data_IF_769280165916
#
_entry.id   IF_769280165916
#
_cell.length_a   1.000
_cell.length_b   1.000
_cell.length_c   1.000
_cell.angle_alpha   90.00
_cell.angle_beta   90.00
_cell.angle_gamma   90.00
#
_symmetry.space_group_name_H-M   'P 1'
#
loop_
_entity.id
_entity.type
_entity.pdbx_description
1 polymer ?
#
# COMPACT_ATOMS: atom_id res chain seq x y z
N UNK A 1 12.03 3.07 -23.82
CA UNK A 1 11.95 3.32 -22.96
C UNK A 1 10.25 2.45 -22.47
N UNK A 2 9.62 0.93 -21.72
CA UNK A 2 8.87 0.18 -21.66
C UNK A 2 8.42 1.16 -20.15
N UNK A 3 7.29 1.34 -19.97
CA UNK A 3 6.93 2.15 -18.63
C UNK A 3 5.59 0.65 -18.23
N UNK A 4 5.78 0.22 -16.84
CA UNK A 4 5.09 -0.37 -16.24
C UNK A 4 3.93 0.29 -15.34
N UNK A 5 3.00 -0.27 -15.19
CA UNK A 5 1.97 0.69 -14.54
C UNK A 5 0.80 -0.25 -13.34
N UNK A 6 1.51 -0.11 -12.13
CA UNK A 6 0.64 -1.18 -11.35
C UNK A 6 -0.04 -0.82 -10.80
N UNK A 7 -1.66 -0.51 -10.73
CA UNK A 7 -2.44 0.19 -9.71
C UNK A 7 -3.32 -0.94 -8.73
N UNK A 8 -3.68 -0.27 -8.08
CA UNK A 8 -4.92 -0.84 -7.07
C UNK A 8 -4.33 -2.39 -6.10
N UNK A 9 -2.72 -2.32 -6.07
CA UNK A 9 -2.02 -3.33 -5.92
C UNK A 9 -2.70 -4.25 -4.73
N UNK A 10 -3.00 -3.40 -3.65
CA UNK A 10 -3.50 -3.89 -2.37
C UNK A 10 -3.07 -4.88 -1.66
N UNK A 11 -1.34 -4.44 -1.78
CA UNK A 11 -0.28 -5.55 -1.27
C UNK A 11 -0.67 -7.26 -1.70
N UNK A 12 -1.32 -7.31 -2.74
CA UNK A 12 -1.36 -8.48 -3.90
C UNK A 12 0.00 -8.79 -4.25
N UNK A 13 0.97 -9.99 -3.70
CA UNK A 13 1.74 -10.63 -4.24
C UNK A 13 2.17 -10.86 -5.66
N UNK A 14 0.89 -10.53 -6.52
CA UNK A 14 0.42 -11.14 -8.03
C UNK A 14 1.53 -11.03 -8.98
N UNK A 15 2.09 -12.06 -8.66
CA UNK A 15 2.73 -12.19 -9.82
C UNK A 15 4.31 -11.35 -10.68
N UNK A 16 4.53 -10.37 -9.44
CA UNK A 16 5.32 -8.75 -9.55
C UNK A 16 6.55 -9.89 -10.78
N UNK A 17 7.40 -10.25 -10.07
CA UNK A 17 8.64 -11.19 -10.36
C UNK A 17 8.11 -11.85 -11.92
N UNK A 18 7.21 -12.49 -11.95
CA UNK A 18 7.16 -12.94 -13.81
C UNK A 18 6.62 -11.80 -14.50
N UNK A 19 5.77 -11.35 -14.00
CA UNK A 19 5.09 -9.86 -14.75
C UNK A 19 6.48 -9.18 -15.74
N UNK A 20 7.67 -8.75 -14.32
CA UNK A 20 8.49 -8.14 -14.12
C UNK A 20 9.69 -8.84 -15.75
N UNK A 21 9.72 -10.16 -15.71
CA UNK A 21 10.82 -11.00 -16.55
C UNK A 21 9.94 -10.97 -18.22
N UNK A 22 8.80 -10.77 -18.36
CA UNK A 22 7.82 -10.92 -19.57
C UNK A 22 7.67 -9.70 -19.94
N UNK A 23 7.88 -8.48 -18.90
CA UNK A 23 7.64 -7.22 -19.17
C UNK A 23 8.98 -6.78 -20.08
N UNK A 24 9.77 -7.08 -19.23
CA UNK A 24 11.10 -5.77 -19.16
C UNK A 24 11.07 -4.90 -19.22
N UNK A 25 10.09 -3.89 -17.82
CA UNK A 25 10.32 -2.29 -17.86
C UNK A 25 11.40 -1.86 -17.60
N UNK A 26 11.47 -0.56 -17.84
CA UNK A 26 12.47 0.35 -17.68
C UNK A 26 12.49 1.29 -16.63
N UNK A 27 11.03 1.49 -16.50
CA UNK A 27 10.57 2.39 -15.36
C UNK A 27 8.74 1.51 -14.67
N UNK A 28 8.91 1.22 -13.42
CA UNK A 28 7.69 0.94 -12.95
C UNK A 28 7.01 2.24 -12.15
N UNK A 29 5.61 2.65 -12.26
CA UNK A 29 5.16 3.63 -11.42
C UNK A 29 3.53 2.59 -10.87
N UNK A 30 3.60 3.06 -9.41
CA UNK A 30 2.87 2.36 -8.26
C UNK A 30 2.02 3.29 -7.90
N UNK A 31 0.37 3.80 -8.78
CA UNK A 31 -0.31 5.30 -7.96
C UNK A 31 -1.21 4.35 -7.21
N UNK A 32 -0.87 4.68 -5.73
CA UNK A 32 -1.78 4.32 -4.46
C UNK A 32 -1.77 3.25 -4.36
N UNK A 33 -2.69 3.16 -3.14
CA UNK A 33 -3.36 1.54 -2.81
C UNK A 33 -2.63 0.28 -2.61
N UNK A 34 -1.26 0.87 -2.77
CA UNK A 34 -0.07 -0.27 -1.84
C UNK A 34 -0.54 -1.05 -0.99
N UNK A 35 -0.69 -0.43 0.15
CA UNK A 35 -1.41 -1.12 1.24
C UNK A 35 -2.44 -0.57 1.21
N UNK A 36 -3.78 -1.20 0.99
CA UNK A 36 -5.15 -0.88 0.89
C UNK A 36 -5.76 -2.21 1.68
N UNK A 37 -6.95 -2.66 2.06
CA UNK A 37 -8.31 -3.39 2.23
C UNK A 37 -9.69 -2.45 1.88
N UNK A 38 -10.32 -2.68 0.83
CA UNK A 38 -11.46 -1.83 0.57
C UNK A 38 -12.51 -2.34 1.78
N UNK A 39 -12.26 -3.55 2.36
CA UNK A 39 -13.41 -4.37 2.57
C UNK A 39 -13.73 -3.85 4.40
N UNK A 40 -12.77 -3.63 4.80
CA UNK A 40 -13.16 -3.01 6.16
C UNK A 40 -13.45 -1.93 6.73
N UNK A 41 -13.16 -0.69 6.59
CA UNK A 41 -14.03 0.70 6.35
C UNK A 41 -15.49 1.12 6.07
N UNK A 42 -15.84 0.22 5.10
CA UNK A 42 -16.87 0.50 4.19
C UNK A 42 -17.96 -0.55 5.60
N UNK A 43 -17.26 -1.83 5.73
CA UNK A 43 -18.13 -2.89 7.04
C UNK A 43 -18.24 -2.06 8.19
N UNK A 44 -17.54 -1.39 8.66
CA UNK A 44 -17.47 -0.39 10.06
C UNK A 44 -18.35 0.80 9.86
N UNK A 45 -17.92 1.54 8.87
CA UNK A 45 -19.17 2.77 8.65
C UNK A 45 -20.43 1.90 8.23
N UNK A 46 -20.64 1.09 7.40
CA UNK A 46 -22.25 0.95 7.75
C UNK A 46 -22.48 0.84 9.23
N UNK A 47 -22.46 0.38 9.84
CA UNK A 47 -22.82 0.04 11.55
C UNK A 47 -22.51 1.40 11.97
N UNK A 48 -21.66 2.34 11.82
CA UNK A 48 -21.45 3.85 12.99
C UNK A 48 -22.98 4.52 12.41
N UNK A 49 -23.77 4.15 11.04
CA UNK A 49 -24.71 4.97 10.67
C UNK A 49 -26.07 4.47 11.52
N UNK A 50 -25.67 3.45 11.84
CA UNK A 50 -27.82 2.95 12.51
C UNK A 50 -27.67 3.40 14.14
N UNK A 51 -26.66 3.92 14.90
CA UNK A 51 -27.10 4.30 16.23
C UNK A 51 -26.63 3.36 17.71
N UNK A 52 -26.46 4.25 18.78
CA UNK A 52 -26.40 3.55 20.52
C UNK A 52 -24.71 3.12 20.28
N UNK A 53 -23.88 2.33 19.94
CA UNK A 53 -22.78 2.03 20.16
C UNK A 53 -21.73 2.70 19.68
N UNK A 54 -21.79 4.14 19.32
CA UNK A 54 -20.73 5.23 18.51
C UNK A 54 -19.51 4.82 19.21
N UNK A 55 -19.49 5.18 20.65
CA UNK A 55 -17.97 4.55 21.04
C UNK A 55 -17.39 3.24 21.29
N UNK A 56 -18.00 2.54 20.98
CA UNK A 56 -17.57 0.99 21.13
C UNK A 56 -17.07 0.38 19.53
N UNK A 57 -17.97 1.03 18.88
CA UNK A 57 -17.70 0.94 17.49
C UNK A 57 -16.41 1.83 17.03
N UNK A 58 -16.26 3.25 17.17
CA UNK A 58 -14.91 3.58 17.46
C UNK A 58 -13.84 3.39 17.78
N UNK A 59 -14.29 2.67 18.92
CA UNK A 59 -12.80 2.13 19.70
C UNK A 59 -12.32 0.35 18.86
N UNK A 60 -13.55 -0.32 18.62
CA UNK A 60 -13.23 -1.25 17.75
C UNK A 60 -12.24 -1.03 16.29
N UNK A 61 -13.18 0.35 15.53
CA UNK A 61 -12.44 0.80 15.07
C UNK A 61 -10.98 1.11 14.84
N UNK A 62 -10.77 1.90 15.27
CA UNK A 62 -8.91 2.10 16.06
C UNK A 62 -8.22 0.59 16.24
N UNK A 63 -8.66 -0.40 16.98
CA UNK A 63 -7.87 -1.29 16.74
C UNK A 63 -7.68 -1.89 15.90
N UNK A 64 -8.62 -2.40 15.36
CA UNK A 64 -8.94 -3.00 13.39
C UNK A 64 -8.01 -2.23 12.85
N UNK A 65 -8.09 -1.09 13.06
CA UNK A 65 -7.09 -0.09 12.32
C UNK A 65 -5.74 0.10 12.72
N UNK A 66 -5.15 -0.30 13.65
CA UNK A 66 -4.19 -0.67 13.85
C UNK A 66 -3.42 -1.73 13.12
N UNK A 67 -4.07 -2.66 13.35
CA UNK A 67 -3.90 -4.12 12.77
C UNK A 67 -4.25 -4.41 11.59
N UNK A 68 -4.83 -3.58 10.78
CA UNK A 68 -4.90 -3.36 9.33
C UNK A 68 -3.94 -2.49 8.92
N UNK A 69 -3.28 -1.98 9.44
CA UNK A 69 -2.24 -1.00 8.85
C UNK A 69 -1.03 -1.58 9.33
N UNK A 70 -0.61 -2.25 10.20
CA UNK A 70 0.41 -3.53 10.50
C UNK A 70 0.23 -4.81 9.39
N UNK A 71 -0.90 -4.72 8.69
CA UNK A 71 -0.62 -6.18 7.79
C UNK A 71 -0.37 -5.56 6.61
N UNK A 72 -1.12 -4.43 6.00
CA UNK A 72 -0.90 -3.62 5.06
C UNK A 72 0.63 -3.51 4.76
N UNK A 73 1.17 -3.08 5.96
CA UNK A 73 2.83 -2.65 6.00
C UNK A 73 3.71 -3.69 5.62
N UNK A 74 2.95 -4.93 6.74
CA UNK A 74 4.07 -6.14 6.39
C UNK A 74 3.61 -6.72 5.36
N UNK A 75 2.55 -6.51 3.76
CA UNK A 75 2.13 -6.95 2.82
C UNK A 75 2.94 -6.45 1.97
N UNK A 76 2.55 -4.76 2.00
CA UNK A 76 3.40 -4.04 1.01
C UNK A 76 4.92 -3.99 1.25
N UNK A 77 5.70 -4.20 2.27
CA UNK A 77 6.79 -4.73 2.49
C UNK A 77 7.52 -5.66 1.52
N UNK A 78 6.76 -6.93 1.41
CA UNK A 78 7.18 -7.76 0.26
C UNK A 78 7.48 -7.46 -1.01
N UNK A 79 6.56 -7.32 -1.48
CA UNK A 79 6.35 -6.61 -2.74
C UNK A 79 7.59 -5.31 -3.07
N UNK A 80 7.64 -4.50 -2.12
CA UNK A 80 8.77 -3.48 -2.34
C UNK A 80 9.90 -4.28 -2.47
N UNK A 81 9.63 -5.05 -1.72
CA UNK A 81 11.29 -5.90 -1.39
C UNK A 81 11.43 -6.71 -2.78
N UNK A 82 10.64 -7.35 -3.11
CA UNK A 82 10.73 -7.98 -4.83
C UNK A 82 10.70 -7.03 -5.98
N UNK A 83 10.34 -5.88 -5.75
CA UNK A 83 10.67 -4.73 -6.64
C UNK A 83 12.37 -3.92 -6.47
N UNK A 84 12.72 -3.81 -5.17
CA UNK A 84 13.88 -3.32 -4.76
C UNK A 84 15.36 -4.05 -5.10
N UNK A 85 14.76 -6.07 -5.20
CA UNK A 85 15.45 -7.07 -5.67
C UNK A 85 15.44 -6.75 -7.30
N UNK A 86 14.65 -6.03 -8.07
CA UNK A 86 14.50 -6.12 -9.46
C UNK A 86 15.73 -5.08 -9.98
N UNK A 87 15.67 -4.38 -9.89
CA UNK A 87 16.72 -3.24 -9.85
C UNK A 87 16.28 -2.54 -10.77
N UNK A 88 14.75 -2.83 -11.04
CA UNK A 88 14.50 -1.29 -11.58
C UNK A 88 13.57 -0.20 -11.28
N UNK A 89 14.42 1.00 -11.67
CA UNK A 89 13.79 2.38 -11.26
C UNK A 89 12.09 1.89 -10.71
N UNK A 90 11.52 2.50 -9.61
CA UNK A 90 9.99 2.48 -9.22
C UNK A 90 9.55 3.78 -8.60
N UNK A 91 8.69 4.45 -9.03
CA UNK A 91 8.11 5.36 -8.60
C UNK A 91 6.95 4.78 -7.98
N UNK A 92 6.40 5.25 -6.37
CA UNK A 92 5.81 5.75 -5.38
C UNK A 92 4.71 6.30 -5.44
N UNK A 93 3.77 6.36 -6.00
CA UNK A 93 3.17 7.74 -5.62
C UNK A 93 1.55 7.65 -4.51
N UNK A 94 1.77 8.57 -3.33
CA UNK A 94 0.67 7.88 -2.67
C UNK A 94 -0.78 8.04 -2.89
N UNK A 95 -1.78 7.17 -2.49
CA UNK A 95 -3.16 7.07 -2.38
C UNK A 95 -3.65 8.14 -1.70
N UNK A 96 -5.23 7.97 -1.76
CA UNK A 96 -5.93 8.86 -0.48
C UNK A 96 -6.17 7.87 0.47
N UNK A 97 -5.99 6.45 0.66
CA UNK A 97 -6.45 6.00 1.62
C UNK A 97 -5.31 5.36 2.43
N UNK A 98 -3.88 5.55 2.35
CA UNK A 98 -2.53 5.65 3.51
C UNK A 98 -2.74 6.35 4.43
N UNK A 99 -2.83 6.17 5.72
CA UNK A 99 -2.60 6.38 7.05
C UNK A 99 -1.06 7.25 7.19
N UNK A 100 -1.36 8.33 7.88
CA UNK A 100 0.18 8.96 8.43
C UNK A 100 1.05 8.32 9.13
N UNK A 101 1.34 6.99 9.77
CA UNK A 101 1.99 5.76 9.95
C UNK A 101 2.86 5.26 8.69
N UNK A 102 1.44 4.90 7.58
CA UNK A 102 1.75 4.36 6.60
C UNK A 102 2.52 4.88 5.95
N UNK A 103 2.63 6.00 5.67
CA UNK A 103 3.30 7.36 4.87
C UNK A 103 4.83 7.69 5.44
N UNK A 104 4.38 7.40 6.48
CA UNK A 104 5.72 7.48 7.57
C UNK A 104 6.83 6.51 7.29
N UNK A 105 6.26 5.36 7.21
CA UNK A 105 6.67 3.95 6.58
C UNK A 105 7.19 4.14 5.65
N UNK A 106 6.52 4.57 4.54
CA UNK A 106 7.05 4.12 3.09
C UNK A 106 8.19 4.89 2.98
N UNK A 107 7.92 6.46 3.38
CA UNK A 107 9.07 7.52 3.52
C UNK A 107 10.25 6.82 3.80
N UNK A 108 10.29 6.42 5.04
CA UNK A 108 11.44 5.93 5.60
C UNK A 108 12.06 4.45 5.06
N UNK A 109 11.24 3.39 4.30
CA UNK A 109 11.90 2.41 3.02
C UNK A 109 12.55 3.12 2.45
N UNK A 110 11.53 4.48 1.11
CA UNK A 110 12.49 4.95 0.22
C UNK A 110 13.42 5.25 0.56
N UNK A 111 13.83 6.05 1.54
CA UNK A 111 15.06 6.70 2.03
C UNK A 111 16.37 5.53 2.52
N UNK A 112 15.81 4.07 2.61
CA UNK A 112 16.72 3.21 2.37
C UNK A 112 16.69 2.17 0.78
N UNK A 113 16.22 2.41 0.05
CA UNK A 113 16.40 1.74 -1.27
C UNK A 113 16.21 2.74 -2.05
N UNK A 114 17.77 2.59 -2.73
CA UNK A 114 17.28 4.29 -3.96
C UNK A 114 16.85 4.04 -4.98
N UNK A 115 16.55 2.77 -5.62
CA UNK A 115 16.13 2.37 -6.38
C UNK A 115 14.06 2.61 -6.43
N UNK A 116 13.48 2.83 -5.08
CA UNK A 116 12.29 3.33 -5.66
C UNK A 116 12.28 4.69 -4.33
N UNK A 117 11.52 5.47 -5.26
CA UNK A 117 10.92 6.91 -4.50
C UNK A 117 9.76 7.10 -4.48
N UNK A 118 9.47 7.52 -3.25
CA UNK A 118 8.43 8.11 -2.67
C UNK A 118 8.12 9.19 -3.81
N UNK A 119 6.97 9.49 -4.70
CA UNK A 119 6.84 10.76 -4.61
C UNK A 119 5.48 11.44 -3.66
N UNK A 120 5.95 11.92 -2.84
CA UNK A 120 4.55 13.16 -2.10
C UNK A 120 4.94 14.72 -2.31
N UNK A 121 3.39 14.87 -2.46
CA UNK A 121 3.40 16.85 -2.27
C UNK A 121 4.01 17.15 -0.62
#
# INVERSE_FOLDING_TARGET
MKLLVLSDTHGGRWYAKDLLKLVEPDLIVIPGDLPGSIDFPVLVLSYLSKGRRRTYVKNSYFRFQERLTYRQIRTAKRLLIDLVDSGIPTLLIHGNTETPETRTWMKLFCDRYKNIHWISD
#
